data_IF_598918309366
#
_entry.id   IF_598918309366
#
_cell.length_a   1.000
_cell.length_b   1.000
_cell.length_c   1.000
_cell.angle_alpha   90.00
_cell.angle_beta   90.00
_cell.angle_gamma   90.00
#
_symmetry.space_group_name_H-M   'P 1'
#
loop_
_entity.id
_entity.type
_entity.pdbx_description
1 polymer ?
#
# COMPACT_ATOMS: atom_id res chain seq x y z
N UNK A 1 -7.09 20.76 0.00
CA UNK A 1 -7.40 19.61 -0.57
C UNK A 1 -7.00 19.73 -1.80
N UNK A 2 -6.04 19.21 -2.62
CA UNK A 2 -5.33 19.34 -3.92
C UNK A 2 -6.05 18.18 -4.95
N UNK A 3 -6.33 18.97 -5.71
CA UNK A 3 -7.45 18.46 -6.63
C UNK A 3 -6.47 18.24 -8.22
N UNK A 4 -5.37 18.71 -8.34
CA UNK A 4 -4.64 18.84 -9.81
C UNK A 4 -5.57 19.73 -10.58
N UNK A 5 -4.72 19.54 -11.53
CA UNK A 5 -5.87 20.97 -12.59
C UNK A 5 -7.03 20.04 -13.85
N UNK A 6 -6.91 18.62 -13.57
CA UNK A 6 -8.19 17.77 -14.33
C UNK A 6 -8.92 17.07 -13.19
N UNK A 7 -8.84 17.47 -12.34
CA UNK A 7 -9.35 16.60 -10.47
C UNK A 7 -8.98 15.21 -10.56
N UNK A 8 -8.03 15.28 -11.08
CA UNK A 8 -7.40 13.81 -11.14
C UNK A 8 -6.25 13.55 -10.46
N UNK A 9 -5.66 14.51 -9.58
CA UNK A 9 -4.75 14.51 -8.80
C UNK A 9 -5.19 12.72 -7.08
N UNK A 10 -3.91 12.30 -7.39
CA UNK A 10 -4.03 11.60 -5.84
C UNK A 10 -4.04 10.01 -6.84
N UNK A 11 -4.23 10.18 -7.60
CA UNK A 11 -4.14 8.40 -8.36
C UNK A 11 -2.46 7.85 -8.31
N UNK A 12 -2.13 8.19 -6.45
CA UNK A 12 -0.79 7.69 -6.47
C UNK A 12 -0.61 6.03 -6.65
N UNK A 13 -1.54 4.94 -6.66
CA UNK A 13 -1.79 3.36 -7.38
C UNK A 13 -1.16 3.50 -8.61
N UNK A 14 -1.40 4.85 -9.33
CA UNK A 14 -1.01 4.36 -10.91
C UNK A 14 0.55 5.01 -11.12
N UNK A 15 1.43 5.87 -9.86
CA UNK A 15 2.72 5.58 -9.99
C UNK A 15 3.60 4.83 -10.48
N UNK A 16 4.15 4.85 -11.27
CA UNK A 16 5.27 4.23 -11.98
C UNK A 16 6.14 3.42 -10.59
N UNK A 17 6.48 2.61 -10.37
CA UNK A 17 7.52 2.06 -9.04
C UNK A 17 8.86 0.94 -9.73
N UNK A 18 8.08 0.19 -10.98
CA UNK A 18 9.13 -0.41 -11.52
C UNK A 18 9.15 -0.23 -13.13
N UNK A 19 10.07 0.27 -13.71
CA UNK A 19 10.39 -0.28 -15.52
C UNK A 19 9.86 -1.59 -15.90
N UNK A 20 8.88 -1.44 -16.96
CA UNK A 20 8.96 -2.92 -17.49
C UNK A 20 8.14 -4.37 -16.43
N UNK A 21 7.17 -3.68 -15.49
CA UNK A 21 7.07 -4.23 -14.54
C UNK A 21 5.73 -4.82 -14.91
N UNK A 22 4.78 -5.15 -13.64
CA UNK A 22 3.80 -6.01 -13.83
C UNK A 22 2.78 -5.28 -14.28
N UNK A 23 1.66 -5.52 -15.43
CA UNK A 23 0.71 -5.01 -15.45
C UNK A 23 -0.60 -4.99 -14.63
N UNK A 24 -0.93 -3.37 -14.82
CA UNK A 24 -1.80 -2.74 -14.32
C UNK A 24 -3.03 -2.81 -14.69
N UNK A 25 -4.23 -2.85 -14.10
CA UNK A 25 -5.52 -2.71 -14.80
C UNK A 25 -5.48 -0.96 -15.76
N UNK A 26 -4.60 -0.05 -15.36
CA UNK A 26 -4.78 1.18 -16.20
C UNK A 26 -4.64 0.85 -17.80
N UNK A 27 -3.82 -0.48 -17.91
CA UNK A 27 -3.23 -0.25 -19.42
C UNK A 27 -1.53 -0.18 -19.55
N UNK A 28 -1.14 0.01 -18.57
CA UNK A 28 0.07 0.06 -18.34
C UNK A 28 0.97 -0.62 -17.68
N UNK A 29 2.13 -1.01 -17.43
CA UNK A 29 2.99 -1.51 -16.42
C UNK A 29 3.95 -0.96 -15.47
N UNK A 30 3.82 -1.52 -14.43
CA UNK A 30 4.78 -1.16 -13.34
C UNK A 30 4.43 -0.52 -12.26
N UNK A 31 2.95 0.02 -12.16
CA UNK A 31 2.33 0.83 -11.30
C UNK A 31 2.40 0.31 -9.62
N UNK A 32 2.27 1.31 -8.71
CA UNK A 32 2.24 1.01 -7.50
C UNK A 32 1.43 -0.13 -7.03
N UNK A 33 0.20 0.27 -7.56
CA UNK A 33 -1.17 -0.84 -7.43
C UNK A 33 -1.12 -2.46 -8.06
N UNK A 34 0.04 -2.28 -8.72
CA UNK A 34 0.35 -3.47 -9.66
C UNK A 34 0.98 -4.73 -8.50
N UNK A 35 1.37 -3.97 -7.59
CA UNK A 35 2.58 -4.35 -6.48
C UNK A 35 1.72 -4.39 -5.34
N UNK A 36 1.48 -3.75 -5.12
CA UNK A 36 0.68 -3.33 -3.20
C UNK A 36 -0.78 -3.46 -2.91
N UNK A 37 -1.48 -3.62 -3.84
CA UNK A 37 -2.71 -3.70 -3.61
C UNK A 37 -3.24 -5.62 -3.26
N UNK A 38 -4.62 -5.52 -2.49
CA UNK A 38 -4.80 -6.76 -2.24
C UNK A 38 -4.80 -7.90 -3.63
N UNK A 39 -5.92 -7.12 -4.73
CA UNK A 39 -5.34 -7.51 -5.82
C UNK A 39 -4.08 -8.26 -6.29
N UNK A 40 -3.20 -7.49 -6.64
CA UNK A 40 -1.53 -7.68 -6.50
C UNK A 40 -1.08 -9.04 -5.65
N UNK A 41 -1.29 -9.01 -4.23
CA UNK A 41 -1.47 -9.87 -3.73
C UNK A 41 -1.72 -11.05 -3.71
N UNK A 42 -3.38 -11.04 -4.16
CA UNK A 42 -4.01 -12.84 -4.32
C UNK A 42 -3.45 -13.21 -5.99
N UNK A 43 -3.39 -11.88 -6.55
CA UNK A 43 -2.48 -12.88 -8.26
C UNK A 43 -1.25 -13.28 -8.29
N UNK A 44 -0.34 -12.83 -7.12
CA UNK A 44 0.95 -13.24 -6.38
C UNK A 44 1.04 -14.75 -6.26
N UNK A 45 0.11 -14.52 -5.21
CA UNK A 45 -0.41 -15.78 -5.01
C UNK A 45 -0.98 -17.18 -6.10
N UNK A 46 -1.94 -16.80 -6.58
CA UNK A 46 -2.32 -17.31 -7.95
C UNK A 46 -1.44 -18.21 -8.85
N UNK A 47 -0.62 -17.11 -8.98
CA UNK A 47 0.92 -17.32 -10.00
C UNK A 47 1.98 -18.35 -9.75
N UNK A 48 1.75 -18.93 -8.10
CA UNK A 48 2.69 -20.14 -7.78
C UNK A 48 1.56 -21.31 -7.76
N UNK A 49 0.49 -21.44 -7.65
CA UNK A 49 -0.24 -22.52 -8.49
C UNK A 49 -0.47 -23.60 -7.00
N UNK A 50 0.49 -23.52 -5.94
CA UNK A 50 0.47 -24.05 -5.33
C UNK A 50 -0.51 -24.16 -3.60
N UNK A 51 -1.32 -23.46 -3.90
CA UNK A 51 -2.48 -22.75 -3.21
C UNK A 51 -3.84 -22.94 -4.02
N UNK A 52 -3.95 -23.84 -5.14
CA UNK A 52 -5.44 -23.79 -6.01
C UNK A 52 -5.80 -24.74 -5.44
N UNK A 53 -6.89 -23.97 -5.26
CA UNK A 53 -8.56 -24.54 -5.00
C UNK A 53 -8.93 -24.73 -3.17
N UNK A 54 -7.40 -23.86 -2.39
CA UNK A 54 -7.15 -23.48 -0.70
C UNK A 54 -8.57 -22.58 -1.14
N UNK A 55 -9.95 -22.82 0.12
CA UNK A 55 -10.59 -22.17 0.40
C UNK A 55 -10.33 -20.82 0.88
N UNK A 56 -10.61 -19.22 0.10
CA UNK A 56 -9.90 -18.08 0.93
C UNK A 56 -9.29 -17.22 0.30
N UNK A 57 -8.45 -18.18 -1.13
CA UNK A 57 -7.41 -17.61 -1.65
C UNK A 57 -7.51 -16.57 -2.56
N UNK A 58 -8.65 -16.08 -2.98
CA UNK A 58 -9.23 -15.01 -3.53
C UNK A 58 -9.45 -13.84 -1.96
N UNK A 59 -8.43 -13.95 -1.12
CA UNK A 59 -8.45 -12.84 -0.45
C UNK A 59 -7.41 -12.67 0.06
N UNK A 60 -6.65 -11.29 0.03
CA UNK A 60 -5.21 -10.49 0.45
C UNK A 60 -4.90 -11.45 2.15
N UNK A 61 -6.08 -11.00 2.52
CA UNK A 61 -6.06 -11.88 4.41
C UNK A 61 -5.50 -13.14 4.21
N UNK A 62 -5.54 -14.00 3.62
CA UNK A 62 -5.60 -15.74 3.75
C UNK A 62 -3.97 -15.69 3.32
N UNK A 63 -3.40 -14.41 2.49
CA UNK A 63 -1.98 -14.76 2.06
C UNK A 63 -1.02 -14.63 3.24
N UNK A 64 -1.43 -13.23 3.92
CA UNK A 64 -1.44 -12.83 5.41
C UNK A 64 -1.02 -13.66 6.40
N UNK A 65 -2.37 -14.71 6.08
CA UNK A 65 -2.66 -15.75 7.61
C UNK A 65 -1.17 -16.93 7.28
N UNK A 66 -1.47 -16.93 6.03
CA UNK A 66 -0.03 -18.23 5.66
C UNK A 66 1.46 -17.67 5.58
N UNK A 67 1.60 -16.85 5.46
CA UNK A 67 2.62 -15.66 5.48
C UNK A 67 3.01 -15.67 7.38
N UNK A 68 2.45 -15.68 8.41
CA UNK A 68 2.19 -15.45 9.88
C UNK A 68 2.38 -16.94 10.36
N UNK A 69 1.50 -17.96 9.84
CA UNK A 69 2.13 -19.51 9.73
C UNK A 69 3.27 -20.33 9.41
N UNK A 70 4.63 -19.18 8.94
CA UNK A 70 5.34 -19.93 8.60
C UNK A 70 5.68 -20.05 6.97
N UNK A 71 4.61 -19.71 6.14
CA UNK A 71 4.58 -20.08 4.55
C UNK A 71 5.64 -19.09 4.10
N UNK A 72 6.90 -19.44 3.92
CA UNK A 72 7.73 -18.45 3.01
C UNK A 72 7.67 -18.01 1.55
N UNK A 73 6.51 -18.70 1.04
CA UNK A 73 5.83 -18.20 -0.31
C UNK A 73 4.95 -16.98 -0.12
N UNK A 74 4.73 -17.20 0.67
CA UNK A 74 3.47 -16.36 1.15
C UNK A 74 4.43 -15.05 2.13
N UNK A 75 5.35 -15.33 2.79
CA UNK A 75 6.21 -14.31 3.20
C UNK A 75 6.44 -13.27 1.84
N UNK A 76 7.29 -13.85 1.61
CA UNK A 76 8.20 -13.58 0.52
C UNK A 76 7.21 -12.65 -0.57
N UNK A 77 5.87 -13.11 -0.97
CA UNK A 77 4.44 -12.34 -1.74
C UNK A 77 4.86 -10.97 -0.71
N UNK A 78 4.09 -11.06 0.75
CA UNK A 78 3.67 -9.71 1.84
C UNK A 78 5.05 -8.59 1.59
N UNK A 79 6.59 -9.21 1.76
CA UNK A 79 7.26 -8.58 1.84
C UNK A 79 7.81 -8.14 0.85
N UNK A 80 7.43 -8.65 -0.85
CA UNK A 80 7.11 -7.52 -1.83
C UNK A 80 6.21 -6.51 -1.87
N UNK A 81 5.24 -6.66 -1.11
CA UNK A 81 4.48 -6.07 -1.24
C UNK A 81 4.60 -4.86 -0.64
N UNK A 82 4.79 -5.01 0.92
CA UNK A 82 5.52 -3.66 1.55
C UNK A 82 6.53 -3.00 1.37
N UNK A 83 7.47 -3.66 0.30
CA UNK A 83 8.63 -3.11 -0.08
C UNK A 83 7.94 -1.90 -1.37
N UNK A 84 7.38 -2.22 -1.96
CA UNK A 84 6.96 -1.45 -3.14
C UNK A 84 5.96 -0.62 -2.61
N UNK A 85 4.82 -0.65 -1.74
CA UNK A 85 4.10 0.50 -0.66
C UNK A 85 5.30 1.73 -0.16
N UNK A 86 6.35 0.44 0.56
CA UNK A 86 7.35 1.72 0.82
C UNK A 86 7.87 2.75 -0.65
N UNK A 87 8.67 2.21 -1.35
CA UNK A 87 9.10 3.10 -2.38
C UNK A 87 7.74 4.22 -2.64
N UNK A 88 6.67 3.79 -3.19
CA UNK A 88 5.69 4.94 -3.31
C UNK A 88 5.35 5.64 -2.42
N UNK A 89 5.55 5.48 -0.87
CA UNK A 89 5.27 6.47 0.43
C UNK A 89 6.54 7.17 -0.02
N UNK A 90 8.05 6.76 0.02
CA UNK A 90 9.11 7.74 -0.55
C UNK A 90 8.98 8.54 -1.24
N UNK A 91 8.37 7.70 -2.40
CA UNK A 91 8.25 9.41 -3.62
C UNK A 91 7.72 10.11 -3.05
N UNK A 92 5.67 10.18 -2.42
CA UNK A 92 4.89 10.92 -1.77
C UNK A 92 5.85 12.03 -0.85
N UNK A 93 6.33 11.56 0.26
CA UNK A 93 7.14 11.91 1.21
C UNK A 93 8.04 12.66 0.45
N UNK A 94 8.79 12.38 -0.49
CA UNK A 94 9.91 13.13 -0.94
C UNK A 94 9.35 14.67 -1.62
N UNK A 95 8.42 14.10 -2.46
CA UNK A 95 7.64 15.13 -3.60
C UNK A 95 6.65 16.03 -2.55
N UNK A 96 5.69 15.89 -1.57
CA UNK A 96 4.31 16.43 -0.96
C UNK A 96 5.28 17.26 0.32
N UNK A 97 6.34 16.48 1.05
CA UNK A 97 6.68 16.51 2.40
C UNK A 97 5.26 16.86 3.48
N UNK A 98 4.45 15.21 3.64
CA UNK A 98 3.67 15.40 4.49
C UNK A 98 3.86 15.32 6.34
N UNK A 99 2.92 16.23 6.65
CA UNK A 99 3.51 15.22 8.38
C UNK A 99 2.92 14.28 8.41
N UNK A 100 2.25 13.45 7.87
CA UNK A 100 1.52 12.03 8.23
C UNK A 100 1.00 11.65 6.78
N UNK A 101 1.21 10.45 6.77
CA UNK A 101 0.49 9.25 5.66
C UNK A 101 -0.32 7.97 6.35
N UNK A 102 -1.53 8.35 5.67
CA UNK A 102 -2.26 7.62 6.57
C UNK A 102 -2.78 6.44 5.98
N UNK A 103 -2.42 5.07 6.40
CA UNK A 103 -2.91 4.01 5.58
C UNK A 103 -4.26 3.29 5.87
N UNK A 104 -5.20 3.12 5.23
CA UNK A 104 -6.58 2.55 5.02
C UNK A 104 -6.49 1.70 4.10
N UNK A 105 -8.03 0.76 4.63
CA UNK A 105 -8.50 -0.16 3.53
C UNK A 105 -8.18 -1.77 4.65
N UNK A 106 -8.40 -2.70 4.23
CA UNK A 106 -9.01 -4.19 4.55
C UNK A 106 -7.00 -4.47 4.98
N UNK A 107 -6.04 -4.35 4.09
CA UNK A 107 -4.75 -4.44 4.51
C UNK A 107 -3.83 -3.41 5.57
N UNK A 108 -4.69 -2.64 5.96
CA UNK A 108 -4.29 -1.65 7.16
C UNK A 108 -3.90 -2.48 8.35
N UNK A 109 -4.92 -3.60 8.82
CA UNK A 109 -4.89 -4.55 9.79
C UNK A 109 -3.42 -5.44 9.77
N UNK A 110 -2.64 -5.38 9.02
CA UNK A 110 -1.91 -6.01 8.78
C UNK A 110 -0.29 -5.58 9.81
N UNK A 111 -0.29 -5.15 10.92
CA UNK A 111 0.67 -3.86 11.15
C UNK A 111 1.91 -4.97 11.69
N UNK A 112 2.06 -6.18 11.85
CA UNK A 112 3.57 -6.63 11.71
C UNK A 112 3.99 -7.31 10.60
N UNK A 113 3.32 -7.69 9.17
CA UNK A 113 3.87 -7.99 8.41
C UNK A 113 3.56 -6.71 6.82
N UNK A 114 2.71 -6.17 7.19
CA UNK A 114 2.75 -4.39 6.27
C UNK A 114 3.47 -3.45 6.65
N UNK A 115 2.56 -2.84 7.54
CA UNK A 115 2.28 -1.36 8.33
C UNK A 115 4.55 -1.03 8.82
N UNK A 116 4.57 -2.17 9.35
CA UNK A 116 6.47 -1.58 10.18
C UNK A 116 7.18 -2.18 8.87
N UNK A 117 7.30 -2.97 8.48
CA UNK A 117 8.20 -3.18 7.42
C UNK A 117 8.26 -2.09 6.53
N UNK A 118 6.96 -1.04 6.20
CA UNK A 118 6.95 -0.41 5.54
C UNK A 118 7.27 1.28 5.92
N UNK A 119 6.98 0.87 7.69
CA UNK A 119 7.68 2.23 8.20
C UNK A 119 9.20 2.54 8.27
N UNK A 120 9.74 1.33 8.31
CA UNK A 120 11.10 0.97 8.72
C UNK A 120 12.01 1.32 6.97
N UNK A 121 10.77 0.58 6.12
CA UNK A 121 11.25 0.96 4.60
C UNK A 121 11.72 2.29 4.15
N UNK A 122 10.58 3.32 4.54
CA UNK A 122 10.39 4.75 4.80
C UNK A 122 11.65 5.56 5.46
N UNK A 123 12.06 5.04 6.64
CA UNK A 123 12.63 5.35 7.51
C UNK A 123 14.31 5.41 7.11
N UNK A 124 14.34 4.24 6.46
CA UNK A 124 15.70 4.36 5.84
C UNK A 124 15.90 5.00 4.33
N UNK A 125 14.70 5.29 3.55
CA UNK A 125 14.92 5.35 2.11
C UNK A 125 14.29 6.98 1.42
N UNK A 126 13.51 7.58 2.56
CA UNK A 126 12.93 8.70 2.10
C UNK A 126 14.30 9.90 2.34
N UNK A 127 14.13 11.01 2.32
CA UNK A 127 14.84 12.17 2.13
C UNK A 127 15.38 12.44 3.62
N UNK A 128 16.37 12.73 4.25
CA UNK A 128 16.14 12.20 5.25
C UNK A 128 15.62 13.45 6.62
N UNK A 129 16.13 14.67 5.69
CA UNK A 129 15.29 15.73 7.05
C UNK A 129 14.20 15.67 7.10
N UNK A 130 13.38 14.95 6.12
CA UNK A 130 11.74 14.45 6.53
C UNK A 130 11.72 13.68 7.26
N UNK A 131 12.65 12.66 7.84
CA UNK A 131 11.47 11.96 8.38
C UNK A 131 12.72 12.15 9.57
N UNK A 132 13.79 12.72 10.09
CA UNK A 132 14.46 12.92 11.35
C UNK A 132 14.05 13.70 11.96
N UNK A 133 13.25 15.03 11.46
CA UNK A 133 12.35 16.24 12.14
C UNK A 133 11.59 15.44 13.30
N UNK A 134 11.15 14.24 13.11
CA UNK A 134 10.66 13.44 13.81
C UNK A 134 8.92 13.99 13.59
N UNK A 135 8.51 14.67 12.60
CA UNK A 135 7.23 15.23 12.58
C UNK A 135 6.75 14.29 11.47
N UNK A 136 7.35 13.99 10.89
CA UNK A 136 6.45 12.45 9.52
C UNK A 136 6.16 11.67 10.27
N UNK A 137 5.11 11.32 10.44
CA UNK A 137 4.39 9.90 11.01
C UNK A 137 3.52 9.07 9.39
N UNK A 138 4.27 7.87 9.85
CA UNK A 138 3.02 6.76 8.97
C UNK A 138 2.28 5.97 10.17
N UNK A 139 0.60 6.34 9.75
CA UNK A 139 -0.23 5.69 10.83
C UNK A 139 -1.68 4.86 9.97
N UNK A 140 -2.08 4.07 10.68
CA UNK A 140 -3.22 3.58 10.34
C UNK A 140 -4.52 4.10 10.74
N UNK A 141 -5.21 3.92 9.74
CA UNK A 141 -6.35 5.13 9.86
C UNK A 141 -7.66 4.02 11.05
N UNK A 142 -8.05 5.07 12.06
CA UNK A 142 -8.49 4.78 12.96
C UNK A 142 -10.07 4.33 12.73
N UNK A 143 -10.72 4.87 11.96
CA UNK A 143 -11.90 4.24 11.10
C UNK A 143 -11.82 3.09 10.60
N UNK A 144 -10.71 2.55 10.04
CA UNK A 144 -10.67 1.38 9.62
C UNK A 144 -11.13 1.59 7.54
N UNK A 145 -11.75 0.51 6.98
CA UNK A 145 -12.64 0.38 6.20
C UNK A 145 -13.33 1.48 5.88
N UNK A 146 -13.89 1.87 6.75
CA UNK A 146 -14.92 3.26 6.77
C UNK A 146 -14.24 4.76 6.54
N UNK A 147 -13.17 4.82 6.63
CA UNK A 147 -12.14 5.78 6.64
C UNK A 147 -12.71 6.50 5.52
N UNK A 148 -12.35 6.71 4.14
CA UNK A 148 -12.94 6.77 3.05
C UNK A 148 -14.38 7.76 2.75
N UNK A 149 -15.21 6.44 3.45
CA UNK A 149 -16.38 7.22 3.19
C UNK A 149 -16.36 8.36 4.28
N UNK A 150 -16.63 8.12 5.14
CA UNK A 150 -16.90 8.85 6.17
C UNK A 150 -15.39 10.46 5.84
N UNK A 151 -14.65 10.26 5.59
CA UNK A 151 -13.91 11.35 4.74
C UNK A 151 -14.79 12.64 3.86
N UNK A 152 -15.27 11.02 2.72
CA UNK A 152 -16.34 11.78 1.86
C UNK A 152 -17.19 12.70 2.04
N UNK A 153 -17.92 11.98 3.07
CA UNK A 153 -19.11 12.59 3.99
C UNK A 153 -18.99 14.19 4.47
N UNK A 154 -17.96 14.44 5.23
CA UNK A 154 -17.53 15.66 5.94
C UNK A 154 -16.94 16.13 5.05
N UNK A 155 -16.12 16.06 4.07
CA UNK A 155 -16.20 17.11 2.78
C UNK A 155 -17.47 17.68 2.43
N UNK A 156 -18.58 16.79 1.94
CA UNK A 156 -19.38 17.88 1.38
C UNK A 156 -20.47 18.36 2.59
N UNK A 157 -20.28 18.37 3.89
CA UNK A 157 -20.72 19.32 5.11
C UNK A 157 -19.77 20.85 4.84
N UNK A 158 -17.92 20.61 4.22
CA UNK A 158 -17.74 21.61 4.43
C UNK A 158 -16.48 22.37 5.56
N UNK A 159 -16.11 20.93 5.97
CA UNK A 159 -15.07 21.17 6.88
C UNK A 159 -14.11 20.94 6.62
#
# INVERSE_FOLDING_TARGET
IYNGGFNTSGEVGHMMVQQDGEPCGCGRSGCLEAYASGTAIVRAARRLGKWNGVPGMDKAETVFEKARAGDGDARGIVERAARYLGIGIVNIVNILSPNVVIISGGMCEQEDLLIRPVREYVAVNAYPLAVESGAFRIIKAALGEDAPMIGAALLYRGL
#
